data_IF_927928577738
#
_entry.id   IF_927928577738
#
_cell.length_a   1.000
_cell.length_b   1.000
_cell.length_c   1.000
_cell.angle_alpha   90.00
_cell.angle_beta   90.00
_cell.angle_gamma   90.00
#
_symmetry.space_group_name_H-M   'P 1'
#
loop_
_entity.id
_entity.type
_entity.pdbx_description
1 polymer ?
#
# COMPACT_ATOMS: atom_id res chain seq x y z
N UNK A 1 1.88 -1.91 -15.49
CA UNK A 1 3.55 -2.30 -15.66
C UNK A 1 4.42 -1.74 -14.82
N UNK A 2 4.12 -0.92 -13.44
CA UNK A 2 4.79 -0.42 -12.73
C UNK A 2 4.73 -1.18 -10.76
N UNK A 3 3.95 -1.68 -10.90
CA UNK A 3 3.70 -2.33 -9.71
C UNK A 3 4.28 -3.59 -9.40
N UNK A 4 4.71 -4.28 -10.43
CA UNK A 4 5.16 -4.98 -10.32
C UNK A 4 6.62 -5.46 -10.03
N UNK A 5 7.11 -3.61 -10.61
CA UNK A 5 8.34 -3.80 -10.63
C UNK A 5 8.71 -2.92 -9.13
N UNK A 6 7.86 -2.30 -8.97
CA UNK A 6 8.04 -1.99 -7.30
C UNK A 6 7.96 -3.28 -6.17
N UNK A 7 6.99 -3.92 -6.59
CA UNK A 7 7.17 -5.74 -5.63
C UNK A 7 8.32 -5.96 -6.09
N UNK A 8 9.29 -6.31 -6.66
CA UNK A 8 10.45 -6.99 -6.97
C UNK A 8 11.09 -6.25 -6.04
N UNK A 9 11.58 -5.15 -6.47
CA UNK A 9 12.07 -4.28 -5.76
C UNK A 9 11.82 -4.36 -4.01
N UNK A 10 10.75 -4.26 -3.58
CA UNK A 10 10.49 -4.20 -2.35
C UNK A 10 11.02 -5.94 -1.72
N UNK A 11 11.11 -6.97 -2.50
CA UNK A 11 10.96 -8.43 -2.43
C UNK A 11 12.69 -8.67 -1.99
N UNK A 12 13.46 -7.97 -3.53
CA UNK A 12 14.82 -7.97 -3.08
C UNK A 12 15.11 -6.93 -1.89
N UNK A 13 14.63 -5.63 -1.68
CA UNK A 13 15.67 -5.49 -0.40
C UNK A 13 15.30 -6.01 0.89
N UNK A 14 14.21 -6.88 1.04
CA UNK A 14 13.37 -7.87 2.15
C UNK A 14 14.87 -8.82 2.02
N UNK A 15 15.08 -9.36 0.94
CA UNK A 15 15.92 -10.54 0.80
C UNK A 15 17.16 -10.20 1.50
N UNK A 16 17.66 -9.12 1.38
CA UNK A 16 19.10 -8.50 2.04
C UNK A 16 18.93 -8.11 3.74
N UNK A 17 17.39 -7.35 3.87
CA UNK A 17 17.25 -7.44 5.25
C UNK A 17 17.68 -8.72 6.08
N UNK A 18 18.22 -7.83 7.39
CA UNK A 18 18.40 -9.58 8.88
C UNK A 18 17.01 -9.19 9.48
N UNK A 19 16.59 -8.04 9.52
CA UNK A 19 15.36 -7.64 10.31
C UNK A 19 14.07 -8.69 9.58
N UNK A 20 13.17 -9.51 10.34
CA UNK A 20 12.74 -10.20 10.11
C UNK A 20 11.07 -9.73 10.93
N UNK A 21 9.61 -9.56 10.33
CA UNK A 21 8.89 -9.79 10.93
C UNK A 21 7.66 -10.51 10.94
N UNK A 22 6.50 -11.21 11.71
CA UNK A 22 5.81 -11.86 11.80
C UNK A 22 4.61 -11.52 10.75
N UNK A 23 4.13 -12.45 10.03
CA UNK A 23 3.09 -12.19 9.09
C UNK A 23 1.72 -11.14 9.68
N UNK A 24 1.50 -11.20 10.77
CA UNK A 24 0.38 -10.67 11.73
C UNK A 24 1.31 -8.76 12.17
N UNK A 25 2.64 -8.84 12.49
CA UNK A 25 3.17 -7.85 12.46
C UNK A 25 3.15 -7.06 11.48
N UNK A 26 3.24 -7.29 10.15
CA UNK A 26 3.69 -7.19 8.18
C UNK A 26 2.25 -6.19 8.20
N UNK A 27 0.74 -7.08 8.62
CA UNK A 27 -0.55 -7.22 9.07
C UNK A 27 -0.80 -5.65 9.73
N UNK A 28 -0.22 -6.01 11.24
CA UNK A 28 -0.58 -4.74 11.85
C UNK A 28 0.25 -3.25 11.68
N UNK A 29 1.34 -3.39 10.70
CA UNK A 29 1.98 -2.13 10.15
C UNK A 29 0.86 -1.44 8.88
N UNK A 30 0.56 -2.43 8.14
CA UNK A 30 0.21 -1.86 7.48
C UNK A 30 -1.31 -0.84 7.86
N UNK A 31 -2.04 -1.59 8.63
CA UNK A 31 -3.57 -0.94 9.41
C UNK A 31 -2.65 0.43 10.04
N UNK A 32 -1.71 0.08 10.67
CA UNK A 32 -0.73 1.57 11.51
C UNK A 32 -1.30 2.67 10.54
N UNK A 33 -0.17 2.37 9.52
CA UNK A 33 -0.01 3.28 8.14
C UNK A 33 -1.75 4.24 7.67
N UNK A 34 -2.38 3.40 7.54
CA UNK A 34 -3.59 3.36 6.97
C UNK A 34 -4.82 4.38 8.26
N UNK A 35 -4.29 4.89 9.54
CA UNK A 35 -4.60 5.09 10.42
C UNK A 35 -3.81 6.57 10.77
N UNK A 36 -2.71 6.60 10.18
CA UNK A 36 -1.52 7.74 9.89
C UNK A 36 -2.40 8.43 8.77
N UNK A 37 -2.39 7.67 7.99
CA UNK A 37 -3.33 8.63 6.51
C UNK A 37 -4.36 9.10 6.55
N UNK A 38 -5.50 8.59 8.37
CA UNK A 38 -6.35 8.70 8.39
C UNK A 38 -6.47 9.88 9.55
N UNK A 39 -5.50 10.19 10.25
CA UNK A 39 -4.80 11.48 11.03
C UNK A 39 -4.81 12.34 10.36
N UNK A 40 -4.19 12.26 9.24
CA UNK A 40 -3.33 13.18 8.09
C UNK A 40 -4.56 13.60 7.21
N UNK A 41 -5.54 13.04 6.87
CA UNK A 41 -6.74 13.67 6.14
C UNK A 41 -7.69 14.53 7.16
N UNK A 42 -7.79 13.85 8.85
CA UNK A 42 -8.79 14.63 9.54
C UNK A 42 -7.80 16.09 10.22
N UNK A 43 -6.44 16.01 9.83
CA UNK A 43 -5.84 17.01 10.47
C UNK A 43 -6.38 18.37 9.34
N UNK A 44 -5.99 17.66 8.07
CA UNK A 44 -6.44 18.83 6.31
C UNK A 44 -8.00 19.36 6.97
N UNK A 45 -8.84 17.96 7.06
CA UNK A 45 -10.39 18.70 6.97
C UNK A 45 -10.75 19.41 7.72
N UNK A 46 -9.91 19.14 9.39
CA UNK A 46 -10.27 20.46 10.44
C UNK A 46 -9.15 21.53 10.43
N UNK A 47 -8.99 22.04 9.26
CA UNK A 47 -8.12 22.83 9.54
C UNK A 47 -6.67 23.43 10.27
N UNK A 48 -6.69 22.17 10.44
CA UNK A 48 -5.70 21.55 11.73
C UNK A 48 -3.75 22.41 10.67
N UNK A 49 -2.98 23.52 11.24
CA UNK A 49 -1.83 24.21 10.50
C UNK A 49 -1.00 23.34 10.71
N UNK A 50 -0.91 22.24 10.73
CA UNK A 50 0.61 21.24 10.89
C UNK A 50 0.60 20.77 8.88
N UNK A 51 1.82 20.97 8.88
CA UNK A 51 2.21 20.10 7.72
C UNK A 51 2.09 18.90 7.77
N UNK A 52 1.32 18.43 6.76
CA UNK A 52 0.98 16.99 7.01
C UNK A 52 1.32 16.50 5.61
N UNK A 53 2.41 15.27 5.78
CA UNK A 53 2.58 14.91 4.46
C UNK A 53 2.39 13.75 3.74
N UNK A 54 1.07 13.67 2.78
CA UNK A 54 0.23 12.92 2.30
C UNK A 54 0.79 11.72 1.75
N UNK A 55 1.78 12.18 0.76
CA UNK A 55 3.17 11.37 -0.24
C UNK A 55 3.69 10.38 1.10
N UNK A 56 4.25 10.56 1.95
CA UNK A 56 4.63 9.76 2.82
C UNK A 56 3.47 8.44 3.39
N UNK A 57 2.39 9.15 4.25
CA UNK A 57 1.60 8.27 4.38
C UNK A 57 0.89 7.10 3.26
N UNK A 58 1.09 7.94 2.33
CA UNK A 58 0.41 6.89 0.92
C UNK A 58 1.29 6.18 0.43
N UNK A 59 2.54 6.74 0.67
CA UNK A 59 3.96 5.46 0.35
C UNK A 59 4.25 4.33 1.53
N UNK A 60 4.19 4.76 2.79
CA UNK A 60 4.68 4.05 3.31
C UNK A 60 2.89 2.86 3.30
N UNK A 61 1.50 3.29 2.98
CA UNK A 61 0.68 1.82 2.89
C UNK A 61 0.93 1.21 1.69
N UNK A 62 1.51 2.10 0.73
CA UNK A 62 1.77 1.02 -0.34
C UNK A 62 3.30 -0.15 -0.34
N UNK A 63 3.94 0.24 0.42
CA UNK A 63 4.90 -0.49 0.85
C UNK A 63 4.84 -1.62 1.54
N UNK A 64 4.10 -1.21 2.53
CA UNK A 64 3.49 -2.65 3.51
C UNK A 64 2.27 -3.67 2.53
N UNK A 65 1.30 -2.81 1.51
CA UNK A 65 0.52 -3.60 0.65
C UNK A 65 1.30 -4.55 -0.31
N UNK A 66 2.53 -4.35 -0.59
CA UNK A 66 3.39 -4.86 -1.80
C UNK A 66 4.05 -5.47 -0.84
N UNK A 67 4.76 -5.62 0.44
CA UNK A 67 5.20 -6.63 1.31
C UNK A 67 4.25 -7.81 1.88
N UNK A 68 3.19 -6.97 2.15
CA UNK A 68 1.86 -7.97 2.33
C UNK A 68 1.93 -9.08 0.85
N UNK A 69 2.27 -8.59 -0.16
CA UNK A 69 1.28 -9.41 -1.25
C UNK A 69 2.60 -10.38 -1.68
N UNK A 70 4.05 -10.12 -1.34
CA UNK A 70 4.90 -10.80 -1.61
C UNK A 70 5.21 -12.02 -0.29
N UNK A 71 4.60 -11.64 0.56
CA UNK A 71 4.10 -12.77 2.15
C UNK A 71 3.54 -13.84 1.70
N UNK A 72 2.16 -13.11 0.65
CA UNK A 72 0.81 -14.40 0.65
C UNK A 72 1.19 -14.77 -0.93
N UNK A 73 2.59 -14.35 -1.16
CA UNK A 73 2.69 -15.06 -3.47
C UNK A 73 1.40 -14.38 -4.32
N UNK A 74 1.09 -13.15 -3.47
CA UNK A 74 0.40 -12.34 -4.58
C UNK A 74 1.20 -11.56 -5.79
N UNK A 75 0.57 -11.84 -6.93
CA UNK A 75 0.91 -10.60 -8.28
C UNK A 75 -0.08 -9.56 -8.23
N UNK A 76 -0.04 -8.35 -7.70
CA UNK A 76 -0.24 -7.01 -7.66
C UNK A 76 -1.25 -6.58 -8.85
N UNK A 77 0.03 -6.97 -9.90
CA UNK A 77 -0.05 -5.92 -11.00
C UNK A 77 -1.62 -6.87 -11.34
N UNK A 78 -1.13 -7.87 -11.56
CA UNK A 78 -2.82 -8.97 -12.24
C UNK A 78 -3.68 -8.70 -11.31
N UNK A 79 -3.86 -8.46 -9.85
CA UNK A 79 -4.70 -8.28 -9.45
C UNK A 79 -5.69 -6.74 -9.17
N UNK A 80 -4.50 -5.91 -9.80
CA UNK A 80 -5.20 -4.83 -9.74
C UNK A 80 -5.67 -4.53 -11.46
N UNK A 81 -5.22 -4.93 -12.51
CA UNK A 81 -6.00 -5.54 -13.63
C UNK A 81 -6.88 -6.21 -13.86
N UNK A 82 -7.18 -7.12 -13.08
CA UNK A 82 -8.27 -7.48 -12.85
C UNK A 82 -9.48 -6.49 -12.00
N UNK A 83 -9.01 -5.97 -11.34
CA UNK A 83 -9.90 -5.19 -10.42
C UNK A 83 -10.34 -3.91 -11.36
N UNK A 84 -9.58 -3.76 -12.12
CA UNK A 84 -9.50 -2.18 -12.80
C UNK A 84 -10.80 -3.00 -14.27
N UNK A 85 -10.43 -3.91 -14.74
CA UNK A 85 -11.89 -4.81 -15.84
C UNK A 85 -12.76 -4.85 -15.26
N UNK A 86 -12.62 -5.26 -14.03
CA UNK A 86 -14.02 -5.11 -12.73
C UNK A 86 -15.32 -3.97 -13.12
N UNK A 87 -13.81 -2.94 -12.77
CA UNK A 87 -14.61 -1.57 -12.55
C UNK A 87 -15.19 -0.52 -13.91
N UNK A 88 -14.50 -0.89 -14.95
CA UNK A 88 -14.46 -0.87 -16.17
C UNK A 88 -16.29 -1.38 -16.55
N UNK A 89 -16.38 -2.52 -16.61
CA UNK A 89 -17.88 -2.97 -16.76
C UNK A 89 -18.97 -2.62 -16.14
N UNK A 90 -18.62 -2.22 -14.89
CA UNK A 90 -19.49 -1.67 -13.48
C UNK A 90 -19.79 -0.33 -14.23
N UNK A 91 -19.23 0.49 -14.18
CA UNK A 91 -19.15 1.67 -13.71
C UNK A 91 -18.61 2.91 -14.96
N UNK A 92 -17.90 2.28 -16.14
CA UNK A 92 -17.42 2.83 -17.33
C UNK A 92 -17.87 2.53 -18.56
N UNK A 93 -18.23 1.44 -18.77
CA UNK A 93 -19.14 1.13 -20.05
C UNK A 93 -20.49 1.67 -19.42
N UNK A 94 -20.91 2.10 -20.62
CA UNK A 94 -22.60 2.96 -20.89
C UNK A 94 -22.71 1.92 -22.30
#
# INVERSE_FOLDING_TARGET
>A
MQIREAQEWVKDAWSRSEKRMSKVAELASFMEECGELGEAIRKIEHGKKTQVDMEKEMGDILLCLLTLAIRYKVDLQTAFDKTVESVKEKYIVK
#
